data_IF_213465372532
#
_entry.id   IF_213465372532
#
_cell.length_a   1.000
_cell.length_b   1.000
_cell.length_c   1.000
_cell.angle_alpha   90.00
_cell.angle_beta   90.00
_cell.angle_gamma   90.00
#
_symmetry.space_group_name_H-M   'P 1'
#
loop_
_entity.id
_entity.type
_entity.pdbx_description
1 polymer ?
#
# COMPACT_ATOMS: atom_id res chain seq x y z
N UNK A 1 -8.33 26.57 1.63
CA UNK A 1 -9.03 27.18 2.80
C UNK A 1 -7.87 26.50 3.94
N UNK A 2 -7.20 27.86 4.90
CA UNK A 2 -6.39 27.45 6.03
C UNK A 2 -7.47 27.03 7.09
N UNK A 3 -7.43 26.10 7.51
CA UNK A 3 -8.14 25.67 8.74
C UNK A 3 -7.19 25.87 10.01
N UNK A 4 -7.72 27.05 10.90
CA UNK A 4 -6.91 27.38 12.09
C UNK A 4 -7.92 26.27 13.07
N UNK A 5 -7.11 25.27 13.34
CA UNK A 5 -8.16 24.79 14.36
C UNK A 5 -7.50 24.77 16.14
N UNK A 6 -8.36 25.68 16.47
CA UNK A 6 -8.08 26.23 18.02
C UNK A 6 -8.17 25.04 19.25
N UNK A 7 -6.95 24.47 19.68
CA UNK A 7 -6.80 23.71 20.89
C UNK A 7 -8.04 24.37 21.52
N UNK A 8 -8.76 23.01 22.05
CA UNK A 8 -9.46 23.13 22.83
C UNK A 8 -8.90 23.80 24.12
N UNK A 9 -8.89 24.66 24.91
CA UNK A 9 -8.44 25.30 26.20
C UNK A 9 -9.23 24.48 27.07
N UNK A 10 -8.28 23.78 27.61
CA UNK A 10 -8.24 22.73 29.05
C UNK A 10 -8.95 23.77 29.89
N UNK A 11 -10.37 23.69 30.34
CA UNK A 11 -10.85 24.43 31.19
C UNK A 11 -12.71 23.96 31.65
N UNK A 12 -12.38 22.88 32.34
CA UNK A 12 -13.21 22.15 33.26
C UNK A 12 -14.54 21.57 32.05
N UNK A 13 -14.42 20.03 32.32
CA UNK A 13 -15.76 19.21 32.03
C UNK A 13 -15.96 19.35 31.11
N UNK A 14 -16.04 18.04 30.00
CA UNK A 14 -16.78 17.83 28.52
C UNK A 14 -18.55 17.84 28.80
N UNK A 15 -19.34 18.66 28.52
CA UNK A 15 -20.48 18.32 27.88
C UNK A 15 -20.42 17.56 26.96
N UNK A 16 -19.77 15.97 26.70
CA UNK A 16 -20.10 15.10 25.59
C UNK A 16 -21.14 14.56 25.47
N UNK A 17 -21.87 15.05 24.77
CA UNK A 17 -23.12 13.71 24.27
C UNK A 17 -22.35 12.27 23.72
N UNK A 18 -22.84 11.56 24.26
CA UNK A 18 -22.11 10.28 23.84
C UNK A 18 -22.09 9.83 22.42
N UNK A 19 -20.70 9.70 22.08
CA UNK A 19 -20.83 8.85 20.56
C UNK A 19 -19.00 9.55 20.61
N UNK A 20 -18.32 10.34 20.69
CA UNK A 20 -17.00 11.12 20.20
C UNK A 20 -16.21 10.23 21.04
N UNK A 21 -15.18 9.21 19.74
CA UNK A 21 -14.28 8.75 20.05
C UNK A 21 -13.05 9.74 20.54
N UNK A 22 -12.71 9.51 21.72
CA UNK A 22 -11.60 10.11 22.11
C UNK A 22 -10.12 9.56 21.73
N UNK A 23 -9.59 10.05 20.71
CA UNK A 23 -8.44 10.07 20.09
C UNK A 23 -7.61 11.31 20.05
N UNK A 24 -6.58 11.13 19.99
CA UNK A 24 -5.23 12.40 19.81
C UNK A 24 -5.04 12.73 18.41
N UNK A 25 -5.56 13.97 17.86
CA UNK A 25 -5.03 14.73 16.33
C UNK A 25 -3.87 14.55 16.11
N UNK A 26 -2.84 14.01 15.40
CA UNK A 26 -1.84 13.88 14.79
C UNK A 26 -1.79 14.60 14.07
N UNK A 27 -0.79 15.65 13.36
CA UNK A 27 -0.19 16.25 12.44
C UNK A 27 0.55 15.28 11.20
N UNK A 28 -0.71 15.64 10.24
CA UNK A 28 -0.72 14.71 8.89
C UNK A 28 -1.80 14.03 8.81
N UNK A 29 -2.66 13.84 9.90
CA UNK A 29 -3.64 12.65 10.15
C UNK A 29 -4.94 13.69 8.98
N UNK A 30 -5.41 12.50 7.77
CA UNK A 30 -6.68 13.15 7.75
C UNK A 30 -7.77 12.70 8.09
N UNK A 31 -8.89 13.69 8.61
CA UNK A 31 -10.01 13.53 9.18
C UNK A 31 -11.23 13.87 8.56
N UNK A 32 -12.62 13.02 8.55
CA UNK A 32 -13.62 13.21 8.44
C UNK A 32 -14.50 13.85 9.41
N UNK A 33 -15.05 15.40 9.21
CA UNK A 33 -15.72 15.23 10.45
C UNK A 33 -16.83 16.24 10.01
N UNK A 34 -18.24 16.06 10.70
CA UNK A 34 -19.14 16.74 10.68
C UNK A 34 -19.04 18.13 11.50
N UNK A 35 -19.08 19.36 10.63
CA UNK A 35 -19.23 20.81 11.18
C UNK A 35 -20.38 21.87 10.53
N UNK A 36 -20.28 22.70 11.67
CA UNK A 36 -21.33 24.08 11.67
C UNK A 36 -19.93 24.93 10.76
N UNK A 37 -20.52 25.88 9.80
CA UNK A 37 -20.15 26.47 9.57
C UNK A 37 -20.73 28.63 10.45
N UNK A 38 -19.98 29.31 10.68
CA UNK A 38 -19.91 30.19 11.52
C UNK A 38 -19.67 31.60 11.04
N UNK A 39 -19.84 32.44 11.13
CA UNK A 39 -19.15 34.07 10.58
C UNK A 39 -19.16 34.98 11.85
N UNK A 40 -18.46 35.45 12.02
CA UNK A 40 -18.13 36.86 12.86
C UNK A 40 -18.05 38.17 11.95
N UNK A 41 -19.01 38.29 12.02
CA UNK A 41 -19.50 39.32 10.77
C UNK A 41 -19.12 40.95 11.45
N UNK A 42 -18.21 40.92 12.60
CA UNK A 42 -17.65 42.14 12.45
C UNK A 42 -16.65 42.24 11.82
N UNK A 43 -15.52 41.23 11.75
CA UNK A 43 -14.20 41.09 11.02
C UNK A 43 -14.03 40.25 10.00
N UNK A 44 -15.25 39.38 9.77
CA UNK A 44 -15.46 38.56 8.69
C UNK A 44 -14.66 37.33 8.74
N UNK A 45 -14.22 36.72 9.91
CA UNK A 45 -14.07 35.08 10.45
C UNK A 45 -14.71 34.59 9.99
N UNK A 46 -14.34 33.57 9.20
CA UNK A 46 -14.84 32.14 9.43
C UNK A 46 -14.39 31.32 10.58
N UNK A 47 -15.55 30.21 10.94
CA UNK A 47 -15.66 29.39 12.25
C UNK A 47 -15.96 28.11 11.82
N UNK A 48 -15.24 26.90 11.68
CA UNK A 48 -15.66 25.92 11.80
C UNK A 48 -15.97 25.47 13.22
N UNK A 49 -17.31 24.75 13.76
CA UNK A 49 -17.43 24.35 14.69
C UNK A 49 -17.98 22.55 14.25
N UNK A 50 -16.89 21.71 14.80
CA UNK A 50 -16.90 20.45 14.89
C UNK A 50 -17.50 19.62 15.46
N UNK A 51 -19.07 19.01 15.81
CA UNK A 51 -19.97 18.38 16.25
C UNK A 51 -19.61 16.40 16.39
N UNK A 52 -18.95 16.20 15.20
CA UNK A 52 -18.50 15.08 15.32
C UNK A 52 -17.21 14.61 14.00
N UNK A 53 -16.18 14.07 15.04
CA UNK A 53 -14.78 13.73 13.99
C UNK A 53 -14.56 11.77 14.22
N UNK A 54 -14.38 11.51 12.88
CA UNK A 54 -13.69 10.13 12.55
C UNK A 54 -12.61 10.55 11.51
N UNK A 55 -11.14 9.62 12.22
CA UNK A 55 -10.23 9.53 11.16
C UNK A 55 -10.59 9.00 9.40
N UNK A 56 -10.25 10.18 8.85
CA UNK A 56 -10.57 9.79 7.52
C UNK A 56 -9.00 8.35 6.79
N UNK A 57 -9.72 7.59 6.26
CA UNK A 57 -8.43 6.52 6.20
C UNK A 57 -7.30 6.70 5.40
N UNK A 58 -6.55 6.19 5.82
CA UNK A 58 -5.05 6.16 5.86
C UNK A 58 -4.66 4.50 7.34
N UNK A 59 -5.41 5.00 8.14
CA UNK A 59 -4.77 4.55 9.24
C UNK A 59 -5.68 2.83 9.54
N UNK A 60 -6.70 2.88 9.00
CA UNK A 60 -7.25 1.85 9.22
C UNK A 60 -6.88 0.77 8.09
N UNK A 61 -6.41 1.07 6.97
CA UNK A 61 -5.75 0.36 5.98
C UNK A 61 -4.52 -0.11 6.44
N UNK A 62 -3.46 0.89 6.97
CA UNK A 62 -2.63 0.78 7.71
C UNK A 62 -2.77 -0.01 8.70
N UNK A 63 -3.43 -0.07 9.41
CA UNK A 63 -3.86 -1.24 10.51
C UNK A 63 -3.84 -2.39 9.89
N UNK A 64 -4.72 -2.60 9.07
CA UNK A 64 -5.15 -4.22 8.84
C UNK A 64 -3.75 -4.63 7.70
N UNK A 65 -2.87 -3.81 7.04
CA UNK A 65 -1.53 -4.37 6.39
C UNK A 65 -0.40 -5.00 7.82
N UNK A 66 -0.35 -3.95 8.64
CA UNK A 66 0.23 -4.39 9.83
C UNK A 66 0.03 -5.54 10.42
N UNK A 67 -0.81 -5.37 10.31
CA UNK A 67 -1.97 -6.94 11.06
C UNK A 67 -1.74 -8.10 10.05
N UNK A 68 -1.91 -7.80 8.95
CA UNK A 68 -1.68 -9.13 7.49
C UNK A 68 -0.02 -9.39 7.99
N UNK A 69 0.90 -8.36 7.97
CA UNK A 69 2.45 -8.55 8.13
C UNK A 69 2.82 -9.05 9.06
N UNK A 70 2.09 -8.87 10.56
CA UNK A 70 2.18 -9.34 11.61
C UNK A 70 1.86 -11.07 11.89
N UNK A 71 0.60 -11.31 11.34
CA UNK A 71 0.07 -12.45 11.18
C UNK A 71 1.37 -13.55 9.86
N UNK A 72 1.46 -13.20 9.09
CA UNK A 72 2.69 -13.80 7.92
C UNK A 72 3.72 -13.87 8.64
N UNK A 73 4.32 -13.15 9.39
CA UNK A 73 5.79 -13.19 10.31
C UNK A 73 5.85 -14.60 11.36
N UNK A 74 4.54 -14.09 12.16
CA UNK A 74 4.33 -15.46 12.78
C UNK A 74 4.21 -16.78 12.46
N UNK A 75 3.74 -16.66 11.32
CA UNK A 75 3.24 -17.70 10.13
C UNK A 75 4.67 -18.70 9.37
N UNK A 76 6.08 -17.68 10.14
CA UNK A 76 7.06 -17.68 9.80
C UNK A 76 7.81 -17.84 8.41
N UNK A 77 6.70 -17.28 7.43
CA UNK A 77 6.86 -17.14 6.03
C UNK A 77 8.08 -16.17 5.36
N UNK A 78 8.35 -15.60 6.49
CA UNK A 78 9.76 -14.64 6.40
C UNK A 78 11.16 -15.15 6.80
N UNK A 79 11.02 -16.27 6.90
CA UNK A 79 12.04 -16.85 8.25
C UNK A 79 13.33 -16.94 6.93
N UNK A 80 14.26 -16.47 7.58
CA UNK A 80 15.91 -16.75 6.85
C UNK A 80 16.20 -18.26 6.31
N UNK A 81 15.97 -19.07 6.55
CA UNK A 81 15.81 -20.25 7.02
C UNK A 81 15.45 -20.69 5.94
N UNK A 82 13.57 -19.78 5.70
CA UNK A 82 13.15 -20.40 4.05
C UNK A 82 13.65 -19.80 3.27
N UNK A 83 14.67 -18.73 3.28
CA UNK A 83 14.96 -18.02 2.00
C UNK A 83 16.31 -18.82 0.99
N UNK A 84 15.59 -18.90 -0.16
CA UNK A 84 16.91 -19.50 -1.21
C UNK A 84 18.25 -18.41 -1.64
N UNK A 85 19.18 -18.97 -2.10
CA UNK A 85 19.96 -18.25 -2.16
C UNK A 85 19.69 -17.97 -3.64
N UNK A 86 19.85 -16.68 -3.92
CA UNK A 86 19.95 -16.01 -5.78
C UNK A 86 20.93 -16.44 -6.00
N UNK A 87 21.13 -16.86 -7.50
CA UNK A 87 21.91 -17.36 -8.27
C UNK A 87 22.85 -15.93 -8.70
N UNK A 88 24.09 -15.88 -8.93
CA UNK A 88 25.16 -14.54 -9.24
C UNK A 88 24.55 -14.24 -10.07
N UNK A 89 24.98 -15.61 -11.33
CA UNK A 89 24.25 -15.09 -12.62
C UNK A 89 23.23 -16.19 -13.54
N UNK A 90 21.93 -15.96 -13.42
CA UNK A 90 21.01 -16.90 -13.98
C UNK A 90 20.96 -17.08 -15.34
N UNK A 91 21.26 -17.86 -16.20
CA UNK A 91 21.00 -18.38 -17.10
C UNK A 91 19.46 -17.80 -17.82
N UNK A 92 18.30 -18.21 -17.17
CA UNK A 92 16.88 -17.91 -17.52
C UNK A 92 16.83 -17.21 -16.18
N UNK A 93 15.69 -15.93 -16.38
CA UNK A 93 14.75 -15.54 -15.74
C UNK A 93 13.20 -15.74 -15.91
N UNK A 94 12.55 -16.04 -15.09
CA UNK A 94 11.00 -15.84 -14.99
C UNK A 94 10.76 -14.07 -14.66
N UNK A 95 9.81 -14.15 -15.56
CA UNK A 95 8.61 -13.11 -15.01
C UNK A 95 7.58 -13.08 -14.69
N UNK A 96 7.00 -12.77 -14.37
CA UNK A 96 5.73 -12.62 -13.58
C UNK A 96 4.96 -11.54 -13.68
N UNK A 97 4.02 -10.75 -14.23
CA UNK A 97 3.63 -9.55 -14.03
C UNK A 97 2.58 -8.93 -15.07
N UNK A 98 2.21 -8.19 -14.89
CA UNK A 98 1.26 -7.29 -15.96
C UNK A 98 1.56 -7.21 -17.13
N UNK A 99 0.50 -7.80 -18.58
CA UNK A 99 1.37 -7.31 -19.43
C UNK A 99 1.44 -6.05 -20.28
N UNK A 100 0.75 -4.92 -19.33
CA UNK A 100 0.60 -3.65 -20.05
C UNK A 100 1.74 -2.22 -19.16
N UNK A 101 2.38 -3.40 -18.17
CA UNK A 101 3.11 -1.86 -17.48
C UNK A 101 4.23 -1.61 -17.49
N UNK A 102 4.64 -0.24 -17.22
CA UNK A 102 6.44 -0.04 -17.14
C UNK A 102 7.03 -0.99 -16.81
N UNK A 103 6.90 -1.71 -15.93
CA UNK A 103 7.77 -2.95 -15.29
C UNK A 103 8.33 -3.60 -15.68
N UNK A 104 7.60 -4.20 -16.71
CA UNK A 104 8.29 -5.03 -17.90
C UNK A 104 8.98 -4.68 -18.73
N UNK A 105 8.61 -3.40 -19.07
CA UNK A 105 9.60 -2.70 -20.05
C UNK A 105 11.25 -2.81 -19.45
N UNK A 106 10.93 -1.80 -17.96
CA UNK A 106 12.24 -1.68 -17.27
C UNK A 106 13.02 -3.08 -17.31
N UNK A 107 12.14 -3.89 -16.81
CA UNK A 107 12.81 -5.52 -16.34
C UNK A 107 13.61 -5.75 -18.17
N UNK A 108 12.78 -5.96 -19.04
CA UNK A 108 13.46 -6.22 -20.05
C UNK A 108 14.62 -5.25 -20.85
N UNK A 109 14.35 -3.66 -20.70
CA UNK A 109 15.64 -2.71 -20.98
C UNK A 109 16.81 -3.17 -20.06
N UNK A 110 16.51 -3.01 -18.88
CA UNK A 110 17.81 -3.21 -17.68
C UNK A 110 18.61 -4.71 -18.19
N UNK A 111 17.72 -5.23 -18.20
CA UNK A 111 18.43 -6.99 -18.49
C UNK A 111 19.39 -7.14 -19.61
N UNK A 112 18.66 -6.40 -20.94
CA UNK A 112 19.36 -6.73 -22.01
C UNK A 112 20.75 -5.18 -22.47
N UNK A 113 20.49 -4.41 -21.35
CA UNK A 113 21.97 -3.52 -21.34
C UNK A 113 22.97 -3.88 -20.33
N UNK A 114 22.82 -4.65 -19.50
CA UNK A 114 23.47 -5.26 -18.76
C UNK A 114 23.79 -6.76 -18.82
N UNK A 115 22.97 -7.19 -19.18
CA UNK A 115 23.49 -8.52 -19.55
C UNK A 115 22.03 -9.01 -20.63
N UNK A 116 22.82 -8.92 -21.68
CA UNK A 116 21.81 -9.35 -23.06
C UNK A 116 22.16 -10.88 -23.16
N UNK A 117 23.00 -11.73 -22.54
CA UNK A 117 22.77 -13.46 -23.06
C UNK A 117 21.71 -13.78 -21.93
N UNK A 118 21.08 -13.45 -20.77
CA UNK A 118 20.22 -13.85 -19.89
C UNK A 118 18.86 -14.22 -21.16
N UNK A 119 17.79 -15.27 -20.85
CA UNK A 119 16.84 -15.78 -21.35
C UNK A 119 15.91 -15.15 -20.34
N UNK A 120 14.56 -14.19 -20.97
CA UNK A 120 13.40 -14.04 -19.74
C UNK A 120 12.61 -14.84 -20.41
N UNK A 121 11.82 -15.50 -19.53
CA UNK A 121 10.64 -16.05 -20.19
C UNK A 121 9.67 -15.16 -19.57
N UNK A 122 8.53 -14.51 -20.25
CA UNK A 122 7.35 -14.12 -19.18
C UNK A 122 5.92 -15.01 -18.89
N UNK A 123 5.12 -14.82 -18.23
CA UNK A 123 4.36 -15.26 -17.64
C UNK A 123 3.22 -13.97 -17.55
N UNK A 124 2.26 -13.64 -18.84
CA UNK A 124 1.77 -12.55 -17.91
C UNK A 124 0.02 -12.73 -17.28
N UNK A 125 0.11 -12.12 -16.04
CA UNK A 125 -0.83 -12.46 -14.94
C UNK A 125 -1.00 -10.92 -14.26
N UNK A 126 -2.92 -11.06 -13.90
CA UNK A 126 -3.13 -9.83 -13.27
C UNK A 126 -2.43 -9.85 -12.02
N UNK A 127 -2.17 -8.98 -11.47
CA UNK A 127 -1.39 -8.28 -10.23
C UNK A 127 -1.67 -7.73 -9.15
N UNK A 128 -3.22 -7.62 -9.67
CA UNK A 128 -4.08 -6.74 -8.66
C UNK A 128 -5.39 -7.05 -8.84
N UNK A 129 -6.26 -7.29 -8.03
CA UNK A 129 -7.10 -7.44 -7.67
C UNK A 129 -7.91 -8.79 -7.54
N UNK A 130 -8.56 -9.13 -7.33
CA UNK A 130 -9.16 -10.33 -6.76
C UNK A 130 -9.15 -11.89 -7.23
N UNK A 131 -8.64 -11.77 -8.67
CA UNK A 131 -8.59 -13.20 -9.50
C UNK A 131 -6.33 -12.98 -9.47
N UNK A 132 -6.37 -12.24 -8.91
CA UNK A 132 -4.56 -12.15 -8.96
C UNK A 132 -4.26 -13.18 -8.04
N UNK A 133 -4.36 -13.66 -7.16
CA UNK A 133 -3.52 -14.47 -6.35
C UNK A 133 -3.83 -15.96 -7.43
N UNK A 134 -4.99 -16.12 -7.90
CA UNK A 134 -4.65 -17.55 -8.30
C UNK A 134 -4.06 -17.94 -9.60
N UNK A 135 -4.33 -16.48 -10.59
CA UNK A 135 -3.52 -16.47 -11.29
C UNK A 135 -1.95 -16.24 -11.43
N UNK A 136 -1.48 -15.82 -10.32
CA UNK A 136 0.06 -15.92 -10.19
C UNK A 136 0.32 -17.26 -9.39
N UNK A 137 -0.58 -18.21 -8.53
CA UNK A 137 0.08 -19.69 -8.46
C UNK A 137 -0.23 -20.38 -9.53
N UNK A 138 -0.61 -20.23 -10.39
CA UNK A 138 -1.05 -20.96 -11.27
C UNK A 138 0.98 -20.53 -12.67
N UNK A 139 0.84 -19.81 -12.53
CA UNK A 139 2.28 -19.00 -13.03
C UNK A 139 3.56 -19.23 -12.83
N UNK A 140 3.33 -19.53 -11.33
CA UNK A 140 4.77 -19.69 -10.78
C UNK A 140 4.85 -21.42 -11.25
N UNK A 141 3.43 -22.59 -10.75
CA UNK A 141 3.10 -23.69 -11.08
C UNK A 141 3.55 -24.06 -13.08
N UNK A 142 2.99 -23.20 -13.17
CA UNK A 142 3.81 -23.29 -14.80
C UNK A 142 5.00 -22.70 -15.44
N UNK A 143 5.99 -22.23 -14.74
CA UNK A 143 7.30 -21.86 -14.68
C UNK A 143 8.04 -23.15 -13.79
N UNK A 144 7.73 -23.36 -13.17
CA UNK A 144 8.78 -25.01 -12.19
C UNK A 144 8.42 -25.68 -13.40
N UNK A 145 6.75 -26.29 -13.97
CA UNK A 145 6.99 -27.22 -15.01
C UNK A 145 7.83 -26.81 -16.61
N UNK A 146 7.99 -25.82 -16.85
CA UNK A 146 8.52 -25.65 -18.23
C UNK A 146 10.37 -26.20 -17.51
N UNK A 147 10.45 -26.34 -16.48
CA UNK A 147 12.02 -26.48 -16.00
C UNK A 147 13.05 -25.33 -16.93
N UNK A 148 14.41 -25.25 -16.40
CA UNK A 148 15.31 -24.33 -16.60
C UNK A 148 15.18 -22.60 -16.33
N UNK A 149 14.14 -22.61 -15.59
CA UNK A 149 14.28 -21.03 -14.89
C UNK A 149 14.93 -20.96 -13.06
N UNK A 150 15.86 -20.14 -13.38
CA UNK A 150 17.12 -20.02 -12.50
C UNK A 150 16.47 -18.97 -11.13
N UNK A 151 15.63 -18.29 -11.61
CA UNK A 151 15.46 -17.22 -11.09
C UNK A 151 13.89 -16.74 -11.35
N UNK A 152 12.58 -16.56 -10.60
CA UNK A 152 11.37 -15.91 -10.90
C UNK A 152 11.06 -14.50 -10.07
N UNK A 153 11.23 -13.36 -10.87
CA UNK A 153 10.86 -12.23 -10.45
C UNK A 153 9.15 -12.12 -10.82
N UNK A 154 8.54 -12.07 -9.60
CA UNK A 154 7.28 -11.52 -9.49
C UNK A 154 7.11 -9.86 -8.78
N UNK A 155 6.28 -8.96 -10.34
CA UNK A 155 6.50 -8.13 -10.31
C UNK A 155 5.21 -7.16 -10.53
N UNK A 156 4.48 -5.77 -9.66
CA UNK A 156 3.41 -5.05 -10.04
C UNK A 156 3.74 -3.76 -10.59
N UNK A 157 3.15 -3.83 -11.46
CA UNK A 157 3.18 -2.37 -11.86
C UNK A 157 2.59 -1.46 -11.16
N UNK A 158 3.53 -0.25 -11.01
CA UNK A 158 3.67 0.91 -10.02
C UNK A 158 1.56 1.78 -9.73
N UNK A 159 1.06 1.49 -8.79
CA UNK A 159 0.10 2.54 -8.41
C UNK A 159 1.07 3.11 -7.12
N UNK A 160 0.90 4.28 -6.81
CA UNK A 160 1.53 5.07 -6.27
C UNK A 160 0.64 4.56 -4.63
N UNK A 161 0.72 4.86 -3.30
CA UNK A 161 0.30 4.97 -2.23
C UNK A 161 -1.02 6.32 -2.76
N UNK A 162 -0.55 6.86 -3.75
CA UNK A 162 -1.93 8.04 -3.58
C UNK A 162 -2.09 7.90 -4.73
N UNK A 163 -2.76 6.62 -5.60
CA UNK A 163 -3.66 6.33 -6.85
C UNK A 163 -4.83 5.51 -5.51
#
# INVERSE_FOLDING_TARGET
>A
IRAVVFRSALGKKPFLRAGASLFDLEEGMSILCRARLSVYQPRGEYQLLVDALEPLGMGALQKAFEQLKARLQAEGLFDIACKKPIPFLPRRIGVITSPTGAVIKDILHITRRRFSSIDILVAPVRVQGLEAPDEIIRAIADMHSVGDVDVIILARGGGSIED
#
